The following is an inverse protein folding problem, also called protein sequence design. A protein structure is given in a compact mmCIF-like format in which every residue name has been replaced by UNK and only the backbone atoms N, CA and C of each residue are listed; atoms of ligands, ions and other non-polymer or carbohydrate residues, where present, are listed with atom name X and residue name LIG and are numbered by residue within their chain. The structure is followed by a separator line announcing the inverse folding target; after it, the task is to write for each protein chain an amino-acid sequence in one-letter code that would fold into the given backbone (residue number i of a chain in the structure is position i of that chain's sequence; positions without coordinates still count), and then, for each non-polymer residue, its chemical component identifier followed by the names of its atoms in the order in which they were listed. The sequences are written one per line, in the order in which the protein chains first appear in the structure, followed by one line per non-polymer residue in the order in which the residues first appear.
data_IF_915537621445
#
_entry.id   IF_915537621445
#
_cell.length_a   1.000
_cell.length_b   1.000
_cell.length_c   1.000
_cell.angle_alpha   90.00
_cell.angle_beta   90.00
_cell.angle_gamma   90.00
#
_symmetry.space_group_name_H-M   'P 1'
#
loop_
_entity.id
_entity.type
_entity.pdbx_description
1 polymer ?
#
# COMPACT_ATOMS: atom_id res chain seq x y z
N UNK A 1 1.27 27.35 -27.48
CA UNK A 1 -0.20 26.99 -28.12
C UNK A 1 -0.93 25.13 -28.27
N UNK A 2 -1.40 25.42 -27.42
CA UNK A 2 -2.13 23.98 -26.90
C UNK A 2 -3.46 23.74 -28.34
N UNK A 3 -2.84 22.57 -28.96
CA UNK A 3 -3.85 21.92 -29.93
C UNK A 3 -5.00 21.88 -29.38
N UNK A 4 -6.09 22.54 -29.47
CA UNK A 4 -7.69 22.13 -29.14
C UNK A 4 -7.43 20.57 -30.11
N UNK A 5 -7.63 19.48 -29.16
CA UNK A 5 -8.32 18.22 -29.86
C UNK A 5 -9.41 18.40 -30.18
N UNK A 6 -9.75 18.27 -31.43
CA UNK A 6 -11.41 17.94 -31.74
C UNK A 6 -12.18 17.41 -31.02
N UNK A 7 -13.19 18.02 -30.49
CA UNK A 7 -14.17 16.82 -29.46
C UNK A 7 -14.68 16.00 -30.87
N UNK A 8 -14.53 14.88 -30.01
CA UNK A 8 -15.27 13.89 -30.92
C UNK A 8 -17.02 13.78 -30.31
N UNK A 9 -17.20 13.60 -32.41
CA UNK A 9 -18.40 13.91 -32.78
C UNK A 9 -19.19 12.49 -32.61
N UNK A 10 -20.55 12.58 -31.50
CA UNK A 10 -21.34 11.08 -31.45
C UNK A 10 -22.05 11.13 -33.28
N UNK A 11 -21.92 10.48 -34.03
CA UNK A 11 -22.38 10.16 -35.55
C UNK A 11 -24.13 10.81 -35.42
N UNK A 12 -24.86 9.88 -34.20
CA UNK A 12 -25.92 10.07 -34.78
C UNK A 12 -27.00 10.54 -33.23
N UNK A 13 -26.06 11.33 -32.22
CA UNK A 13 -26.74 11.24 -30.99
C UNK A 13 -26.68 13.18 -31.36
N UNK A 14 -27.76 13.45 -31.35
CA UNK A 14 -28.12 15.24 -31.20
C UNK A 14 -28.03 15.54 -29.95
N UNK A 15 -28.28 15.02 -28.79
CA UNK A 15 -28.38 15.18 -27.53
C UNK A 15 -27.24 15.31 -27.06
N UNK A 16 -26.13 14.57 -26.99
CA UNK A 16 -25.11 14.06 -26.80
C UNK A 16 -24.15 15.62 -27.09
N UNK A 17 -24.14 16.01 -28.54
CA UNK A 17 -23.56 17.00 -29.31
C UNK A 17 -24.23 18.15 -28.97
N UNK A 18 -25.45 18.25 -28.57
CA UNK A 18 -25.99 19.64 -27.76
C UNK A 18 -25.43 19.66 -26.17
N UNK A 19 -24.95 18.66 -26.02
CA UNK A 19 -24.45 18.87 -24.38
C UNK A 19 -22.67 19.59 -24.49
N UNK A 20 -22.32 18.84 -25.30
CA UNK A 20 -20.90 19.02 -25.24
C UNK A 20 -20.76 20.17 -25.95
N UNK A 21 -21.99 21.00 -26.78
CA UNK A 21 -21.56 22.21 -27.36
C UNK A 21 -22.24 23.75 -26.15
N UNK A 22 -22.37 23.21 -25.42
CA UNK A 22 -23.26 23.90 -24.29
C UNK A 22 -22.51 23.77 -23.00
N UNK A 23 -21.65 22.58 -22.76
CA UNK A 23 -21.00 22.54 -21.26
C UNK A 23 -19.60 22.35 -22.05
N UNK A 24 -19.03 21.81 -22.61
CA UNK A 24 -17.60 21.60 -23.38
C UNK A 24 -17.78 19.84 -23.34
N UNK A 25 -16.88 19.43 -23.83
CA UNK A 25 -16.40 17.65 -24.24
C UNK A 25 -16.06 17.04 -22.37
N UNK A 26 -17.40 16.96 -22.10
CA UNK A 26 -18.14 16.23 -21.23
C UNK A 26 -18.29 14.99 -21.09
N UNK A 27 -18.81 14.05 -22.58
CA UNK A 27 -19.32 13.21 -22.98
C UNK A 27 -18.15 12.60 -23.81
N UNK A 28 -18.01 10.64 -23.09
CA UNK A 28 -17.20 10.51 -23.86
C UNK A 28 -18.18 8.66 -24.10
N UNK A 29 -17.20 8.07 -25.01
CA UNK A 29 -17.98 6.44 -25.19
C UNK A 29 -17.03 6.07 -24.44
N UNK A 30 -17.97 4.90 -23.90
CA UNK A 30 -17.73 4.17 -22.92
C UNK A 30 -16.48 3.04 -23.60
N UNK A 31 -16.28 2.69 -24.37
CA UNK A 31 -15.15 1.86 -25.17
C UNK A 31 -13.85 3.12 -25.15
N UNK A 32 -13.62 4.22 -24.96
CA UNK A 32 -13.10 5.08 -24.91
C UNK A 32 -11.98 5.40 -23.29
N UNK A 33 -13.05 5.01 -22.58
CA UNK A 33 -12.93 5.17 -20.88
C UNK A 33 -12.82 3.88 -20.38
N UNK A 34 -13.23 2.58 -21.27
CA UNK A 34 -12.64 1.63 -20.28
C UNK A 34 -10.87 1.03 -20.79
N UNK A 35 -10.83 1.55 -22.20
CA UNK A 35 -9.10 1.86 -22.74
C UNK A 35 -8.29 2.59 -22.23
N UNK A 36 -9.05 4.11 -21.19
CA UNK A 36 -8.23 4.63 -20.53
C UNK A 36 -7.71 4.05 -19.38
N UNK A 37 -9.00 3.59 -18.43
CA UNK A 37 -9.15 2.89 -17.53
C UNK A 37 -7.77 1.47 -17.26
N UNK A 38 -7.42 0.51 -18.49
CA UNK A 38 -6.94 -0.03 -18.32
C UNK A 38 -5.51 0.08 -18.58
N UNK A 39 -5.13 1.75 -18.48
CA UNK A 39 -3.82 2.35 -18.85
C UNK A 39 -3.42 2.40 -17.52
N UNK A 40 -3.93 2.46 -16.17
CA UNK A 40 -3.71 2.42 -14.47
C UNK A 40 -3.08 1.17 -14.17
N UNK A 41 -2.24 1.57 -13.82
CA UNK A 41 -0.70 0.48 -12.97
C UNK A 41 -1.44 0.29 -11.86
N UNK A 42 -0.58 -0.69 -11.34
CA UNK A 42 -0.89 -1.48 -9.76
C UNK A 42 0.62 -0.82 -9.65
N UNK A 43 0.88 -0.59 -8.08
CA UNK A 43 2.59 -0.22 -7.61
C UNK A 43 2.28 -1.56 -6.01
N UNK A 44 2.90 -2.59 -6.57
CA UNK A 44 2.64 -3.48 -5.66
C UNK A 44 3.81 -2.71 -3.81
N UNK A 45 3.26 -3.38 -3.01
CA UNK A 45 3.85 -3.33 -1.49
C UNK A 45 4.69 -4.24 -1.27
N UNK A 46 4.28 -5.59 -0.84
CA UNK A 46 4.76 -6.79 -0.97
C UNK A 46 3.83 -8.41 -1.13
N UNK A 47 4.58 -9.36 -1.17
CA UNK A 47 3.54 -10.44 -1.84
C UNK A 47 2.22 -10.85 -1.10
N UNK A 48 2.33 -10.50 -0.10
CA UNK A 48 1.06 -11.21 1.16
C UNK A 48 0.23 -10.19 0.88
N UNK A 49 0.64 -8.89 0.57
CA UNK A 49 -0.35 -7.94 0.60
C UNK A 49 -0.67 -7.39 -0.87
N UNK A 50 -0.01 -7.90 -1.82
CA UNK A 50 -0.10 -8.06 -3.33
C UNK A 50 -1.18 -8.69 -4.12
N UNK A 51 -1.06 -10.29 -3.49
CA UNK A 51 -2.25 -11.48 -3.35
C UNK A 51 -3.75 -10.53 -2.43
N UNK A 52 -3.41 -10.00 -1.41
CA UNK A 52 -4.72 -9.74 -1.23
C UNK A 52 -5.41 -8.52 -1.53
N UNK A 53 -4.73 -7.57 -2.03
CA UNK A 53 -5.07 -6.24 -2.46
C UNK A 53 -5.48 -6.61 -4.03
N UNK A 54 -5.06 -7.93 -4.91
CA UNK A 54 -5.02 -7.85 -6.25
C UNK A 54 -3.97 -7.48 -7.28
N UNK A 55 -3.05 -6.67 -6.88
CA UNK A 55 -1.37 -7.02 -7.58
C UNK A 55 -0.96 -5.35 -7.03
N UNK A 56 -1.75 -5.01 -5.51
CA UNK A 56 -1.10 -3.76 -4.93
C UNK A 56 -1.78 -2.46 -5.11
N UNK A 57 -1.71 -1.15 -5.14
CA UNK A 57 -1.94 -0.08 -4.83
C UNK A 57 -2.39 0.47 -6.12
N UNK A 58 -3.67 0.93 -6.59
CA UNK A 58 -3.89 0.99 -8.06
C UNK A 58 -3.74 2.88 -8.09
N UNK A 59 -3.66 3.05 -9.27
CA UNK A 59 -2.88 4.29 -9.49
C UNK A 59 -4.81 5.39 -9.84
N UNK A 60 -4.53 6.33 -9.72
CA UNK A 60 -5.58 6.97 -9.62
C UNK A 60 -6.76 6.62 -8.35
N UNK A 61 -6.42 6.38 -7.01
CA UNK A 61 -7.04 5.82 -6.33
C UNK A 61 -6.74 6.58 -4.82
N UNK A 62 -7.62 6.42 -3.91
CA UNK A 62 -7.60 7.03 -2.15
C UNK A 62 -7.44 5.74 -1.61
N UNK A 63 -6.09 5.42 -0.66
CA UNK A 63 -6.21 4.06 0.12
C UNK A 63 -6.27 4.87 1.26
N UNK A 64 -7.12 4.16 2.02
CA UNK A 64 -6.74 4.29 4.03
C UNK A 64 -5.94 2.88 4.20
N UNK A 65 -5.55 3.44 5.29
CA UNK A 65 -4.88 2.35 6.54
C UNK A 65 -5.43 2.27 7.66
N UNK A 66 -5.98 1.78 8.90
CA UNK A 66 -6.70 2.18 9.65
C UNK A 66 -6.30 0.89 10.42
N UNK A 67 -5.80 1.35 11.93
CA UNK A 67 -5.17 0.08 12.68
C UNK A 67 -4.76 0.82 13.78
N UNK A 68 -4.47 -0.01 15.61
CA UNK A 68 -3.76 0.31 16.94
C UNK A 68 -2.48 1.28 16.28
N UNK A 69 -2.17 2.07 17.00
CA UNK A 69 -0.99 2.40 17.22
C UNK A 69 0.20 1.44 17.27
N UNK A 70 1.42 1.92 16.76
CA UNK A 70 2.62 1.02 16.79
C UNK A 70 2.03 -0.58 16.04
N UNK A 71 1.47 -0.45 14.91
CA UNK A 71 1.64 -2.28 14.32
C UNK A 71 1.66 -2.11 12.96
N UNK A 72 2.19 -1.01 12.62
CA UNK A 72 3.48 -0.95 11.40
C UNK A 72 2.67 -0.30 10.33
N UNK A 73 1.86 0.86 10.52
CA UNK A 73 1.08 1.54 9.40
C UNK A 73 1.99 2.44 8.82
N UNK A 74 2.55 3.19 9.42
CA UNK A 74 3.56 4.20 8.84
C UNK A 74 5.19 3.57 8.35
N UNK A 75 5.59 2.55 9.05
CA UNK A 75 6.45 1.19 7.94
C UNK A 75 6.40 0.27 6.78
N UNK A 76 4.62 0.46 6.61
CA UNK A 76 4.12 -0.48 5.65
C UNK A 76 3.91 0.73 4.30
N UNK A 77 3.64 1.74 4.45
CA UNK A 77 3.26 3.12 4.19
C UNK A 77 4.54 3.64 3.35
N UNK A 78 5.64 3.87 4.44
CA UNK A 78 7.25 4.03 3.90
C UNK A 78 7.75 3.24 2.78
N UNK A 79 8.08 1.93 3.23
CA UNK A 79 8.00 0.76 2.05
C UNK A 79 7.15 0.56 0.98
N UNK A 80 5.64 1.23 0.68
CA UNK A 80 4.94 1.55 -0.08
C UNK A 80 5.86 2.78 -1.02
N UNK A 81 6.72 3.81 -0.52
CA UNK A 81 6.98 4.91 -0.82
C UNK A 81 8.00 4.56 -1.53
N UNK A 82 9.13 3.34 -0.85
CA UNK A 82 10.18 3.01 -1.80
C UNK A 82 9.36 2.18 -3.32
N UNK A 83 9.05 1.60 -3.26
CA UNK A 83 8.37 0.76 -4.01
C UNK A 83 7.95 2.03 -5.27
N UNK A 84 7.19 2.78 -4.55
CA UNK A 84 6.88 3.59 -6.14
C UNK A 84 7.79 4.71 -6.22
N UNK A 85 8.54 5.24 -5.72
CA UNK A 85 9.94 5.41 -6.07
C UNK A 85 10.90 4.93 -7.09
N UNK A 86 11.16 3.49 -6.43
CA UNK A 86 11.51 2.73 -8.03
C UNK A 86 10.53 2.60 -9.03
N UNK A 87 9.18 3.15 -8.87
CA UNK A 87 8.38 2.66 -10.04
C UNK A 87 8.07 4.21 -10.83
N UNK A 88 9.14 5.11 -10.52
CA UNK A 88 9.37 6.84 -10.78
C UNK A 88 8.09 7.49 -10.35
N UNK A 89 7.81 7.46 -9.56
CA UNK A 89 6.58 7.71 -8.59
C UNK A 89 7.22 9.35 -8.20
N UNK A 90 6.64 10.48 -7.79
CA UNK A 90 7.26 11.60 -6.82
C UNK A 90 6.54 11.02 -6.01
N UNK A 91 7.00 10.96 -4.35
CA UNK A 91 6.76 11.22 -3.14
C UNK A 91 6.34 11.72 -1.91
N UNK A 92 5.37 12.46 -2.06
CA UNK A 92 4.90 13.65 -0.50
C UNK A 92 4.45 12.88 0.39
N UNK A 93 5.38 13.55 1.53
CA UNK A 93 5.04 12.59 2.80
C UNK A 93 4.32 13.70 3.84
N UNK A 94 3.32 13.90 4.27
CA UNK A 94 2.11 14.93 5.12
C UNK A 94 2.76 14.35 6.57
N UNK A 95 3.51 14.95 7.30
CA UNK A 95 3.98 14.71 8.29
C UNK A 95 2.72 14.85 9.47
N UNK A 96 1.49 14.92 10.00
CA UNK A 96 0.66 15.65 10.61
C UNK A 96 0.87 15.25 12.61
N UNK A 97 2.01 14.16 12.91
CA UNK A 97 2.10 13.67 13.94
C UNK A 97 3.47 14.38 14.58
N UNK A 98 4.13 15.27 13.59
CA UNK A 98 5.45 15.45 13.94
C UNK A 98 6.55 14.14 14.69
N UNK A 99 6.36 13.14 14.43
CA UNK A 99 6.98 11.75 15.10
C UNK A 99 7.80 11.35 14.18
N UNK A 100 8.26 11.44 12.81
CA UNK A 100 9.11 11.15 12.00
C UNK A 100 10.28 10.76 12.92
N UNK A 101 10.98 9.77 12.95
CA UNK A 101 12.68 9.62 12.87
C UNK A 101 13.45 9.65 12.32
N UNK A 102 15.04 9.47 12.31
CA UNK A 102 15.92 8.91 11.40
C UNK A 102 15.51 7.44 11.14
N UNK A 103 15.41 6.72 11.82
CA UNK A 103 14.87 5.28 11.71
C UNK A 103 13.67 4.70 10.56
N UNK A 104 12.74 5.58 10.77
CA UNK A 104 11.56 5.88 9.54
C UNK A 104 12.27 5.61 8.27
N UNK A 105 13.53 6.30 7.85
CA UNK A 105 13.81 6.70 6.70
C UNK A 105 15.03 5.67 6.22
N UNK A 106 16.11 5.51 7.55
CA UNK A 106 17.29 4.38 7.34
C UNK A 106 16.90 2.94 7.47
N UNK A 107 15.43 2.84 8.21
CA UNK A 107 15.06 1.29 8.66
C UNK A 107 14.34 0.95 7.27
N UNK A 108 13.95 1.22 6.26
CA UNK A 108 13.26 0.55 5.27
C UNK A 108 14.08 0.81 3.71
N UNK A 109 14.20 -0.55 3.10
CA UNK A 109 15.05 -0.63 2.54
C UNK A 109 14.63 -0.30 0.85
N UNK A 110 15.77 0.62 0.34
CA UNK A 110 15.04 1.09 -0.61
C UNK A 110 14.71 2.71 -0.61
N UNK A 111 14.30 3.09 0.46
CA UNK A 111 14.03 4.24 0.60
C UNK A 111 14.82 5.28 -0.28
N UNK A 112 14.68 6.43 -0.87
CA UNK A 112 15.79 7.43 -0.63
C UNK A 112 14.91 8.75 -0.42
N UNK A 113 15.54 8.78 1.06
CA UNK A 113 15.28 10.57 1.42
C UNK A 113 14.92 11.27 0.76
N UNK A 114 16.51 11.81 -0.11
CA UNK A 114 16.61 12.74 -1.38
C UNK A 114 15.44 13.00 -2.14
N UNK A 115 14.79 11.81 -2.58
CA UNK A 115 13.84 11.51 -3.70
C UNK A 115 12.10 12.02 -2.80
N UNK A 116 11.81 11.93 -1.41
CA UNK A 116 10.59 12.27 -0.64
C UNK A 116 10.46 13.87 -0.15
N UNK A 117 9.09 14.44 -0.76
CA UNK A 117 9.22 16.00 0.30
C UNK A 117 8.25 15.71 1.39
N UNK A 118 8.62 16.60 2.67
CA UNK A 118 8.38 16.14 3.48
C UNK A 118 7.24 17.90 3.66
N UNK A 119 6.10 17.50 4.10
CA UNK A 119 5.21 18.63 3.96
C UNK A 119 5.00 18.28 5.66
N UNK A 120 5.30 19.35 6.67
CA UNK A 120 5.18 19.72 8.34
C UNK A 120 5.41 20.99 8.48
N UNK A 121 4.88 21.26 9.51
CA UNK A 121 5.59 22.59 10.82
C UNK A 121 6.80 22.35 10.69
N UNK A 122 7.42 24.12 10.60
CA UNK A 122 8.68 24.13 10.60
C UNK A 122 8.80 25.65 11.69
N UNK A 123 10.36 25.72 11.51
CA UNK A 123 10.55 27.19 12.61
C UNK A 123 9.89 28.36 12.40
N UNK A 124 9.82 28.68 10.51
CA UNK A 124 9.02 29.85 10.02
C UNK A 124 7.76 29.54 10.64
N UNK A 125 6.84 28.18 10.50
CA UNK A 125 5.57 28.06 10.09
C UNK A 125 4.87 26.86 11.19
N UNK A 126 5.64 27.34 12.75
CA UNK A 126 5.26 26.21 13.89
C UNK A 126 3.77 25.58 14.19
N UNK A 127 2.75 26.10 13.38
CA UNK A 127 1.47 25.35 13.49
C UNK A 127 0.96 25.43 12.17
N UNK A 128 0.20 24.04 11.76
CA UNK A 128 -0.11 23.48 9.94
C UNK A 128 -1.78 23.03 10.48
N UNK A 129 -2.69 23.95 10.29
CA UNK A 129 -3.75 23.64 10.87
C UNK A 129 -3.95 22.33 9.60
N UNK A 130 -5.61 21.61 9.43
CA UNK A 130 -5.81 20.74 8.58
C UNK A 130 -5.95 21.43 7.49
N UNK A 131 -6.53 22.46 7.42
CA UNK A 131 -6.98 23.22 6.57
C UNK A 131 -5.84 23.72 5.21
N UNK A 132 -4.63 23.88 5.81
CA UNK A 132 -3.70 24.41 5.08
C UNK A 132 -2.77 22.71 4.70
N UNK A 133 -2.95 21.75 5.33
CA UNK A 133 -2.44 20.54 5.27
C UNK A 133 -3.56 19.95 3.78
N UNK A 134 -4.79 19.92 3.80
CA UNK A 134 -5.37 19.78 3.14
C UNK A 134 -5.52 20.35 1.94
N UNK A 135 -5.39 21.69 1.80
CA UNK A 135 -4.78 22.83 0.48
C UNK A 135 -3.73 22.71 -0.02
N UNK A 136 -2.72 22.28 0.83
CA UNK A 136 -1.61 21.82 0.27
C UNK A 136 -1.42 20.75 -0.92
N UNK A 137 -2.41 19.62 0.10
CA UNK A 137 -2.82 17.94 -0.83
C UNK A 137 -3.01 18.44 -2.38
N UNK A 138 -4.11 18.86 -2.19
CA UNK A 138 -4.98 19.57 -3.16
C UNK A 138 -4.57 19.98 -4.53
N UNK A 139 -3.81 21.21 -4.06
CA UNK A 139 -2.58 21.94 -4.93
C UNK A 139 -1.54 20.99 -5.40
N UNK A 140 -0.70 20.05 -4.70
CA UNK A 140 -0.79 18.79 -5.16
C UNK A 140 -1.45 17.69 -6.15
N UNK A 141 -2.60 17.27 -5.87
CA UNK A 141 -3.36 16.58 -6.90
C UNK A 141 -3.47 17.62 -8.21
N UNK A 142 -3.93 18.55 -8.17
CA UNK A 142 -4.25 19.33 -9.43
C UNK A 142 -3.03 19.63 -10.49
N UNK A 143 -2.13 19.83 -9.70
CA UNK A 143 -0.70 20.23 -10.57
C UNK A 143 0.07 19.05 -10.65
N UNK A 144 0.34 17.87 -10.02
CA UNK A 144 1.56 17.07 -9.81
C UNK A 144 1.09 15.73 -10.55
N UNK A 145 0.97 15.31 -12.39
CA UNK A 145 0.88 14.18 -12.62
C UNK A 145 1.59 12.84 -11.75
N UNK A 146 1.38 11.61 -11.62
CA UNK A 146 2.11 10.56 -11.07
C UNK A 146 3.22 10.88 -10.03
N UNK A 147 1.84 10.91 -8.75
CA UNK A 147 2.51 10.97 -7.62
C UNK A 147 1.87 10.30 -6.03
N UNK A 148 2.61 10.09 -5.45
CA UNK A 148 2.21 9.31 -4.25
C UNK A 148 2.51 10.39 -3.50
N UNK A 149 0.86 10.67 -2.45
CA UNK A 149 0.86 11.16 -1.12
C UNK A 149 0.66 10.31 0.16
N UNK A 150 1.78 10.38 1.01
CA UNK A 150 0.95 9.61 2.42
C UNK A 150 1.11 11.04 3.69
N UNK A 151 0.02 10.65 3.99
CA UNK A 151 -0.85 11.21 5.28
C UNK A 151 -0.65 10.47 6.47
N UNK A 152 0.11 11.08 7.10
CA UNK A 152 0.79 10.19 8.46
C UNK A 152 0.51 11.43 9.64
N UNK A 153 -0.64 11.61 10.27
CA UNK A 153 -2.10 10.48 10.22
C UNK A 153 -3.03 11.57 10.56
N UNK A 154 -4.35 11.71 9.60
CA UNK A 154 -5.77 12.42 9.47
C UNK A 154 -5.81 12.60 10.66
N UNK A 155 -6.05 11.35 12.02
CA UNK A 155 -6.13 12.02 13.66
C UNK A 155 -5.68 12.61 14.13
N UNK A 156 -4.42 13.28 13.74
CA UNK A 156 -3.42 14.39 14.52
C UNK A 156 -3.86 15.74 13.81
N UNK A 157 -4.91 15.69 12.51
CA UNK A 157 -5.31 17.20 11.70
C UNK A 157 -6.16 17.52 12.57
N UNK A 158 -5.51 19.24 13.35
CA UNK A 158 -6.85 20.21 13.78
C UNK A 158 -7.20 20.98 13.28
N UNK A 159 -7.92 21.47 13.04
CA UNK A 159 -8.76 22.85 12.20
C UNK A 159 -8.64 23.88 12.91
N UNK A 160 -8.38 24.74 11.78
CA UNK A 160 -7.98 26.34 12.58
C UNK A 160 -8.64 26.35 13.56
N UNK A 161 -9.89 26.73 13.74
CA UNK A 161 -11.11 27.31 14.59
C UNK A 161 -10.58 26.58 15.97
N UNK A 162 -10.29 25.35 16.19
CA UNK A 162 -9.48 24.39 17.12
C UNK A 162 -8.08 25.28 17.49
N UNK A 163 -7.47 25.25 16.63
CA UNK A 163 -6.03 26.22 16.91
C UNK A 163 -6.38 27.24 17.51
N UNK A 164 -6.72 28.49 16.70
CA UNK A 164 -7.24 29.58 17.33
C UNK A 164 -7.98 29.57 18.77
N UNK A 165 -8.98 29.00 19.15
CA UNK A 165 -9.61 28.72 20.27
C UNK A 165 -8.69 27.95 21.37
N UNK A 166 -9.19 28.57 22.91
CA UNK A 166 -9.03 27.96 24.17
C UNK A 166 -9.13 26.39 24.41
N UNK A 167 -8.40 25.32 25.00
CA UNK A 167 -8.52 24.04 25.10
C UNK A 167 -9.62 24.24 25.62
N UNK A 168 -11.03 23.89 25.39
CA UNK A 168 -12.21 23.68 25.83
C UNK A 168 -12.83 22.34 24.93
N UNK A 169 -13.82 21.27 25.19
CA UNK A 169 -14.18 20.60 24.50
C UNK A 169 -14.81 20.88 23.25
N UNK A 170 -13.91 21.54 22.13
CA UNK A 170 -14.64 21.65 20.74
C UNK A 170 -16.03 21.44 19.83
N UNK A 171 -16.40 22.04 18.69
CA UNK A 171 -17.46 22.00 17.88
C UNK A 171 -17.04 20.31 17.34
N UNK A 172 -17.86 19.32 17.91
CA UNK A 172 -17.51 18.05 17.20
C UNK A 172 -18.13 18.04 15.89
N UNK A 173 -16.98 17.32 15.02
CA UNK A 173 -17.32 16.89 13.32
C UNK A 173 -16.73 18.12 12.55
N UNK A 174 -15.83 19.27 13.00
CA UNK A 174 -14.80 20.04 11.89
C UNK A 174 -14.15 19.23 10.96
N UNK A 175 -13.46 18.51 11.58
CA UNK A 175 -12.25 17.40 10.31
C UNK A 175 -12.77 17.23 9.97
N UNK A 176 -14.02 16.08 9.87
CA UNK A 176 -14.84 15.23 9.23
C UNK A 176 -15.23 16.25 7.76
N UNK A 177 -16.12 16.94 8.58
CA UNK A 177 -16.85 18.45 7.46
C UNK A 177 -15.60 18.65 6.76
N UNK A 178 -14.45 19.25 6.77
CA UNK A 178 -13.46 19.95 5.80
C UNK A 178 -13.21 18.36 4.79
N UNK A 179 -12.69 17.20 5.47
CA UNK A 179 -12.28 16.14 4.69
C UNK A 179 -13.57 15.84 3.82
N UNK A 180 -14.65 15.89 3.66
CA UNK A 180 -15.89 15.66 2.82
C UNK A 180 -15.72 17.20 1.94
N UNK A 181 -15.66 18.00 2.19
CA UNK A 181 -15.45 19.14 1.19
C UNK A 181 -14.23 18.86 0.50
N UNK A 182 -12.88 18.67 0.77
CA UNK A 182 -11.69 18.55 0.10
C UNK A 182 -11.66 17.36 -0.86
N UNK A 183 -12.79 15.70 -0.65
CA UNK A 183 -12.68 14.53 -1.31
C UNK A 183 -13.72 15.06 -2.53
N UNK A 184 -14.48 15.54 -2.52
CA UNK A 184 -15.61 16.28 -3.12
C UNK A 184 -14.85 17.36 -4.53
N UNK A 185 -13.76 18.06 -3.92
CA UNK A 185 -12.83 18.47 -5.09
C UNK A 185 -11.83 17.96 -5.23
N UNK A 186 -11.38 16.97 -5.41
CA UNK A 186 -10.20 15.90 -5.77
C UNK A 186 -10.44 14.88 -6.44
N UNK A 187 -12.19 14.63 -6.80
CA UNK A 187 -12.44 12.85 -6.75
C UNK A 187 -11.83 13.10 -7.74
N UNK A 188 -11.60 13.78 -9.21
CA UNK A 188 -12.23 13.55 -10.61
C UNK A 188 -10.77 13.95 -10.75
N UNK A 189 -9.58 14.41 -9.52
CA UNK A 189 -8.22 14.98 -10.33
C UNK A 189 -7.44 13.74 -9.64
N UNK A 190 -7.76 13.25 -8.66
CA UNK A 190 -6.87 12.04 -8.11
C UNK A 190 -6.68 11.10 -9.34
N UNK A 191 -7.96 10.87 -10.22
CA UNK A 191 -7.91 9.93 -11.41
C UNK A 191 -7.04 10.13 -12.49
N UNK A 192 -7.49 11.74 -12.62
CA UNK A 192 -6.92 12.58 -13.76
C UNK A 192 -5.29 12.39 -13.85
N UNK A 193 -4.76 13.14 -12.47
CA UNK A 193 -3.11 12.80 -12.18
C UNK A 193 -2.68 11.45 -12.22
N UNK A 194 -3.53 10.82 -11.85
CA UNK A 194 -2.81 9.07 -11.72
C UNK A 194 -2.53 9.49 -10.10
N UNK A 195 -2.58 9.87 -8.94
CA UNK A 195 -2.05 10.21 -7.96
C UNK A 195 -2.46 9.08 -7.00
N UNK A 196 -2.06 8.69 -5.84
CA UNK A 196 -2.29 7.28 -5.09
C UNK A 196 -2.14 8.03 -4.08
N UNK A 197 -3.75 8.52 -3.11
CA UNK A 197 -3.30 9.31 -1.46
C UNK A 197 -3.45 8.00 -0.80
N UNK A 198 -2.91 7.85 -0.14
CA UNK A 198 -2.69 7.48 1.52
C UNK A 198 -2.71 7.38 2.59
N UNK A 199 -3.90 8.06 3.16
CA UNK A 199 -4.63 8.34 4.60
C UNK A 199 -4.35 7.01 5.54
N UNK A 200 -3.18 7.63 6.76
CA UNK A 200 -2.82 6.65 7.60
C UNK A 200 -4.48 7.37 8.78
N UNK A 201 -4.95 6.53 9.94
CA UNK A 201 -6.10 6.61 10.37
C UNK A 201 -5.43 5.67 11.86
N UNK A 202 -5.76 6.01 12.74
CA UNK A 202 -6.08 5.47 14.53
C UNK A 202 -7.52 4.52 14.56
N UNK A 203 -7.42 3.66 14.90
CA UNK A 203 -8.75 3.29 15.91
C UNK A 203 -9.02 4.12 17.46
N UNK A 204 -10.42 4.50 17.56
CA UNK A 204 -10.73 4.89 18.87
C UNK A 204 -11.60 3.86 19.03
N UNK A 205 -12.07 4.13 20.21
CA UNK A 205 -12.79 3.41 21.11
C UNK A 205 -14.06 3.97 20.81
N UNK A 206 -15.44 2.54 20.64
CA UNK A 206 -16.22 3.41 20.02
C UNK A 206 -17.25 3.54 21.40
N UNK A 207 -17.53 4.83 21.98
CA UNK A 207 -18.10 4.97 23.33
C UNK A 207 -19.69 5.21 22.80
N UNK A 208 -19.95 5.90 21.88
CA UNK A 208 -21.52 5.85 21.65
C UNK A 208 -22.03 4.49 20.64
N UNK A 209 -21.18 3.71 20.43
CA UNK A 209 -22.09 2.66 20.24
C UNK A 209 -22.99 1.40 20.73
N UNK A 210 -23.79 0.73 19.77
CA UNK A 210 -24.99 -0.13 20.78
C UNK A 210 -23.90 -0.87 20.97
N UNK A 211 -24.41 -2.45 22.14
CA UNK A 211 -24.04 -3.68 22.21
C UNK A 211 -23.56 -3.95 20.87
N UNK A 212 -24.20 -4.02 20.01
CA UNK A 212 -24.19 -4.50 18.56
C UNK A 212 -23.15 -3.62 17.56
N UNK A 213 -22.82 -2.76 18.17
CA UNK A 213 -21.91 -2.15 17.13
C UNK A 213 -20.02 -2.42 17.79
N UNK A 214 -19.39 -2.46 16.36
CA UNK A 214 -17.87 -2.56 16.93
C UNK A 214 -17.06 -2.24 17.66
N UNK A 215 -16.87 -2.36 18.49
CA UNK A 215 -15.98 -1.88 19.72
C UNK A 215 -15.22 -1.06 19.69
N UNK A 216 -14.49 -1.02 18.02
CA UNK A 216 -13.46 0.13 17.91
C UNK A 216 -13.92 0.62 16.38
N UNK A 217 -13.56 2.26 16.34
CA UNK A 217 -13.86 3.17 14.95
C UNK A 217 -12.95 3.75 14.17
N UNK A 218 -12.82 4.02 13.32
CA UNK A 218 -11.71 5.03 12.33
C UNK A 218 -11.95 6.13 13.35
N UNK A 219 -11.19 7.07 13.70
CA UNK A 219 -11.29 8.33 14.33
C UNK A 219 -11.47 9.39 13.11
N UNK A 220 -11.10 9.39 12.33
CA UNK A 220 -11.45 10.08 11.19
C UNK A 220 -12.72 10.16 10.43
N UNK A 221 -13.92 9.45 10.87
CA UNK A 221 -15.18 9.39 10.95
C UNK A 221 -15.46 8.42 9.48
N UNK A 222 -16.40 8.16 8.77
CA UNK A 222 -16.86 7.59 8.06
C UNK A 222 -16.14 7.70 6.62
N UNK A 223 -16.63 8.79 6.25
CA UNK A 223 -16.46 9.53 4.94
C UNK A 223 -15.13 9.19 4.26
N UNK A 224 -13.94 9.49 4.84
CA UNK A 224 -12.80 8.77 4.53
C UNK A 224 -12.71 7.40 4.17
N UNK A 225 -13.40 6.27 4.55
CA UNK A 225 -13.98 5.01 4.15
C UNK A 225 -14.89 5.25 2.86
N UNK A 226 -15.35 5.68 3.14
CA UNK A 226 -16.65 5.98 1.55
C UNK A 226 -15.84 6.58 0.11
N UNK A 227 -15.08 7.16 0.72
CA UNK A 227 -14.40 7.72 -0.57
C UNK A 227 -12.99 6.78 -1.19
N UNK A 228 -12.51 5.68 0.09
CA UNK A 228 -11.41 4.81 -0.72
C UNK A 228 -11.80 4.10 -1.63
N UNK A 229 -11.02 4.03 -2.34
CA UNK A 229 -11.02 2.60 -3.56
C UNK A 229 -10.74 1.45 -2.95
N UNK A 230 -9.39 1.91 -1.76
CA UNK A 230 -8.91 0.85 -1.13
C UNK A 230 -8.85 0.89 0.44
N UNK A 231 -9.30 -0.32 1.43
CA UNK A 231 -9.67 -0.32 2.80
C UNK A 231 -8.72 -1.49 3.02
N UNK A 232 -7.49 -1.00 4.13
CA UNK A 232 -7.03 -1.73 4.68
C UNK A 232 -6.78 -1.29 6.19
N UNK A 233 -7.33 -2.47 6.74
CA UNK A 233 -6.96 -2.67 8.19
C UNK A 233 -6.12 -3.69 8.95
N UNK A 234 -5.08 -3.07 9.35
CA UNK A 234 -4.65 -4.09 10.40
C UNK A 234 -5.59 -4.62 12.14
N UNK A 235 -5.80 -5.70 12.14
CA UNK A 235 -6.81 -6.29 12.80
C UNK A 235 -5.43 -6.63 14.10
N UNK A 236 -4.65 -7.17 13.85
CA UNK A 236 -3.91 -7.33 14.87
C UNK A 236 -2.37 -7.55 14.65
N UNK A 237 -1.95 -7.35 15.89
CA UNK A 237 0.07 -7.41 16.03
C UNK A 237 -0.31 -8.20 16.28
N UNK A 238 0.48 -9.04 15.91
CA UNK A 238 1.57 -10.56 16.34
C UNK A 238 2.92 -10.03 16.53
N UNK A 239 3.52 -11.20 17.47
CA UNK A 239 4.81 -11.38 17.81
C UNK A 239 5.70 -12.01 16.63
N UNK A 240 6.48 -11.71 15.96
CA UNK A 240 7.57 -12.68 15.42
C UNK A 240 7.87 -13.35 16.31
N UNK A 241 8.57 -15.11 15.92
CA UNK A 241 8.95 -15.56 16.79
C UNK A 241 10.43 -15.83 16.66
N UNK A 242 11.06 -15.17 15.67
CA UNK A 242 12.56 -15.21 15.75
C UNK A 242 13.08 -13.95 16.30
N UNK A 243 14.34 -14.61 16.79
CA UNK A 243 15.37 -13.54 17.90
C UNK A 243 16.17 -13.24 17.59
N UNK A 244 16.94 -11.99 17.65
CA UNK A 244 18.75 -12.13 17.48
C UNK A 244 19.51 -12.39 18.28
N UNK A 245 21.04 -12.75 18.01
CA UNK A 245 21.52 -13.12 18.70
C UNK A 245 21.86 -13.19 19.83
N UNK A 246 21.10 -11.89 20.33
CA UNK A 246 20.86 -11.26 21.93
C UNK A 246 19.80 -11.84 22.59
N UNK A 247 19.41 -12.47 21.69
CA UNK A 247 17.52 -12.69 22.11
C UNK A 247 16.61 -11.66 22.02
N UNK A 248 16.57 -10.28 21.10
CA UNK A 248 15.85 -9.54 21.18
C UNK A 248 14.56 -9.68 19.80
N UNK A 249 13.96 -9.35 19.70
CA UNK A 249 12.70 -9.70 19.13
C UNK A 249 13.59 -8.86 17.64
N UNK A 250 12.96 -9.80 16.75
CA UNK A 250 13.84 -9.11 14.93
C UNK A 250 12.44 -8.23 14.74
N UNK A 251 11.55 -8.21 15.05
CA UNK A 251 10.70 -7.94 13.84
C UNK A 251 9.10 -7.99 15.01
N UNK A 252 8.14 -7.52 14.21
CA UNK A 252 6.90 -8.15 14.00
C UNK A 252 5.77 -8.32 13.14
N UNK A 253 4.70 -8.94 13.49
CA UNK A 253 3.95 -9.56 12.10
C UNK A 253 2.39 -8.52 12.37
N UNK A 254 2.17 -7.87 11.57
CA UNK A 254 1.00 -7.40 10.94
C UNK A 254 0.14 -7.87 10.35
N UNK A 255 -1.07 -8.53 11.36
CA UNK A 255 -2.69 -9.42 9.86
C UNK A 255 -3.09 -7.94 9.65
N UNK A 256 -3.53 -7.92 8.43
CA UNK A 256 -4.16 -7.02 7.56
C UNK A 256 -5.94 -7.65 7.25
N UNK A 257 -6.84 -6.86 6.78
CA UNK A 257 -7.68 -7.38 6.30
C UNK A 257 -7.92 -6.41 5.17
N UNK A 258 -8.12 -6.76 3.65
CA UNK A 258 -7.86 -5.57 2.85
C UNK A 258 -9.82 -5.44 2.66
N UNK A 259 -10.68 -4.42 3.11
CA UNK A 259 -11.72 -4.32 3.17
C UNK A 259 -12.55 -4.10 1.64
N UNK A 260 -11.92 -3.03 1.27
CA UNK A 260 -12.20 -3.07 -0.85
C UNK A 260 -10.87 -2.90 -1.07
N UNK A 261 -10.76 -3.04 -2.49
CA UNK A 261 -9.62 -3.00 -2.86
C UNK A 261 -9.56 -2.16 -4.58
N UNK A 262 -9.36 -1.25 -4.86
CA UNK A 262 -9.53 -0.57 -6.15
C UNK A 262 -8.52 -1.93 -7.28
N UNK A 263 -7.62 -2.43 -7.08
CA UNK A 263 -7.25 -3.11 -7.74
C UNK A 263 -7.56 -4.43 -8.54
N UNK A 264 -8.87 -4.90 -7.70
CA UNK A 264 -9.79 -5.79 -8.11
C UNK A 264 -9.78 -6.89 -6.79
N UNK A 265 -8.58 -6.70 -5.90
CA UNK A 265 -9.00 -8.13 -4.71
C UNK A 265 -10.19 -8.42 -4.13
N UNK A 266 -10.30 -9.48 -3.57
CA UNK A 266 -11.67 -9.69 -3.16
C UNK A 266 -11.97 -9.26 -1.56
N UNK A 267 -13.20 -8.27 -1.45
CA UNK A 267 -13.42 -7.96 -0.32
C UNK A 267 -12.92 -9.04 0.98
N UNK A 268 -12.51 -7.84 1.68
CA UNK A 268 -12.17 -9.03 2.97
C UNK A 268 -10.91 -9.87 3.13
N UNK A 269 -10.34 -9.72 1.90
CA UNK A 269 -8.91 -10.48 1.96
C UNK A 269 -7.98 -10.39 2.85
N UNK A 270 -7.34 -11.11 3.19
CA UNK A 270 -6.54 -11.19 4.57
C UNK A 270 -4.71 -11.69 4.25
N UNK A 271 -3.91 -10.79 4.46
CA UNK A 271 -2.41 -10.81 4.01
C UNK A 271 -1.74 -10.67 5.55
N UNK A 272 -1.05 -11.60 5.92
CA UNK A 272 -0.02 -11.28 6.71
C UNK A 272 1.28 -10.55 6.63
N UNK A 273 2.17 -9.74 7.52
CA UNK A 273 3.10 -9.23 6.89
C UNK A 273 4.04 -8.99 7.57
N UNK A 274 5.26 -9.45 7.65
CA UNK A 274 6.22 -9.31 8.26
C UNK A 274 7.53 -8.46 8.51
N UNK A 275 7.23 -7.71 9.57
CA UNK A 275 7.79 -6.39 9.52
C UNK A 275 9.04 -6.24 10.43
N UNK A 276 10.35 -6.26 9.87
CA UNK A 276 11.71 -6.84 10.23
C UNK A 276 12.01 -5.41 10.83
N UNK A 277 12.79 -5.11 11.62
CA UNK A 277 12.89 -4.36 12.60
C UNK A 277 14.32 -3.55 11.37
N UNK A 278 14.65 -2.20 11.27
CA UNK A 278 15.39 -1.39 10.72
C UNK A 278 15.53 -1.90 8.99
N UNK A 279 14.84 -3.07 8.51
CA UNK A 279 14.88 -2.82 6.93
C UNK A 279 13.17 -2.62 6.37
N UNK A 280 12.27 -3.06 7.21
CA UNK A 280 10.94 -2.52 6.83
C UNK A 280 9.67 -4.06 6.69
N UNK A 281 9.31 -4.44 5.45
CA UNK A 281 8.96 -5.79 5.24
C UNK A 281 9.64 -7.09 5.01
N UNK A 282 10.14 -7.51 5.32
CA UNK A 282 10.49 -9.02 5.26
C UNK A 282 9.47 -9.49 3.89
N UNK A 283 9.73 -9.60 2.73
CA UNK A 283 9.32 -10.48 1.24
C UNK A 283 9.94 -11.61 1.26
N UNK A 284 10.57 -12.10 1.80
CA UNK A 284 10.93 -12.97 1.17
C UNK A 284 10.72 -14.04 2.37
N UNK A 285 10.51 -13.55 3.44
CA UNK A 285 9.58 -14.29 4.48
C UNK A 285 8.54 -14.54 3.91
N UNK A 286 7.56 -13.63 3.82
CA UNK A 286 6.01 -13.62 3.49
C UNK A 286 6.11 -14.38 1.99
N UNK A 287 6.88 -14.40 1.24
CA UNK A 287 7.24 -15.48 0.10
C UNK A 287 7.18 -17.13 0.38
N UNK A 288 8.21 -17.32 1.50
CA UNK A 288 8.19 -18.72 1.86
C UNK A 288 7.18 -18.93 2.31
N UNK A 289 6.12 -17.90 3.44
CA UNK A 289 5.20 -18.39 3.96
C UNK A 289 4.07 -18.68 3.23
N UNK A 290 3.57 -18.03 1.89
CA UNK A 290 2.76 -18.03 0.97
C UNK A 290 2.74 -19.55 0.37
N UNK A 291 4.13 -19.64 0.26
CA UNK A 291 4.19 -21.15 -1.11
C UNK A 291 4.25 -22.02 -0.16
N UNK A 292 4.99 -22.09 1.08
CA UNK A 292 4.42 -23.11 2.23
C UNK A 292 2.38 -23.37 2.44
N UNK A 293 1.85 -22.46 2.98
CA UNK A 293 0.29 -22.63 2.80
C UNK A 293 -0.03 -22.91 0.99
N UNK A 294 0.36 -22.66 -0.05
CA UNK A 294 0.22 -23.11 -1.15
C UNK A 294 0.85 -24.60 -1.42
N UNK A 295 1.54 -25.01 -0.82
CA UNK A 295 2.18 -26.63 -0.69
C UNK A 295 3.50 -26.40 -1.84
N UNK A 296 3.94 -25.33 -2.45
CA UNK A 296 5.21 -25.15 -3.06
C UNK A 296 6.53 -25.33 -2.19
N UNK A 297 6.35 -25.21 -1.48
CA UNK A 297 7.07 -25.78 -0.11
C UNK A 297 6.37 -26.41 0.99
N UNK A 298 7.12 -28.01 1.14
CA UNK A 298 6.36 -28.39 1.91
C UNK A 298 7.66 -28.59 3.66
N UNK A 299 6.71 -28.24 4.39
CA UNK A 299 7.40 -28.69 6.05
C UNK A 299 7.58 -30.13 6.24
N UNK A 300 8.44 -30.49 7.02
CA UNK A 300 8.37 -31.72 7.48
C UNK A 300 9.34 -31.56 8.86
N UNK A 301 8.42 -31.67 10.35
CA UNK A 301 9.19 -30.96 11.28
C UNK A 301 10.04 -30.01 11.05
N UNK A 302 11.35 -29.66 11.43
CA UNK A 302 12.05 -28.48 10.92
C UNK A 302 12.71 -28.56 9.77
N UNK A 303 12.32 -29.24 9.15
CA UNK A 303 12.78 -29.36 7.42
C UNK A 303 11.83 -28.69 6.65
N UNK A 304 12.32 -28.15 5.62
CA UNK A 304 11.38 -27.75 4.29
C UNK A 304 12.22 -27.49 2.77
N UNK A 305 11.38 -28.07 2.38
CA UNK A 305 11.85 -28.89 0.57
C UNK A 305 11.14 -27.76 -0.15
N UNK A 306 11.59 -27.16 -1.24
CA UNK A 306 10.81 -26.60 -2.35
C UNK A 306 10.57 -27.41 -3.13
N UNK A 307 9.43 -27.80 -3.32
CA UNK A 307 9.17 -29.51 -3.91
C UNK A 307 8.63 -28.87 -5.14
N UNK A 308 8.08 -27.26 -5.74
CA UNK A 308 7.81 -26.60 -6.87
C UNK A 308 9.35 -26.97 -7.66
N UNK A 309 10.65 -26.44 -7.23
CA UNK A 309 11.66 -26.36 -7.52
C UNK A 309 12.00 -28.31 -7.91
N UNK A 310 12.26 -28.77 -7.29
CA UNK A 310 12.27 -29.84 -7.40
C UNK A 310 12.15 -30.94 -8.43
N UNK A 311 10.76 -30.28 -8.83
CA UNK A 311 10.55 -30.90 -10.16
C UNK A 311 10.35 -30.14 -11.41
N UNK A 312 10.59 -28.77 -11.15
CA UNK A 312 10.53 -27.57 -12.31
C UNK A 312 11.44 -28.06 -13.41
N UNK A 313 10.83 -27.60 -14.61
CA UNK A 313 11.97 -27.43 -15.63
C UNK A 313 11.97 -26.45 -15.96
N UNK A 314 11.74 -25.22 -15.49
CA UNK A 314 11.85 -23.86 -15.73
C UNK A 314 13.00 -23.08 -16.00
N UNK A 315 13.52 -22.43 -16.88
CA UNK A 315 14.81 -22.12 -17.48
C UNK A 315 15.89 -21.81 -15.77
N UNK A 316 15.25 -20.71 -15.00
CA UNK A 316 15.58 -20.41 -13.54
C UNK A 316 15.98 -20.99 -13.17
N UNK A 317 15.46 -22.32 -12.89
CA UNK A 317 15.41 -23.63 -12.28
C UNK A 317 17.01 -24.27 -12.40
N UNK A 318 16.90 -24.31 -13.82
CA UNK A 318 17.75 -25.01 -14.51
C UNK A 318 19.09 -24.56 -14.58
N UNK A 319 19.23 -23.14 -14.66
CA UNK A 319 20.35 -22.01 -14.25
C UNK A 319 21.22 -22.39 -12.89
N UNK A 320 20.07 -21.94 -11.81
CA UNK A 320 20.35 -22.13 -11.00
C UNK A 320 20.92 -23.43 -10.35
N UNK A 321 20.51 -24.83 -10.53
CA UNK A 321 20.91 -25.99 -10.42
C UNK A 321 22.53 -25.84 -11.30
N UNK A 322 22.92 -25.53 -12.58
CA UNK A 322 23.65 -25.42 -13.19
C UNK A 322 25.02 -24.78 -12.77
N UNK A 323 24.53 -23.73 -12.01
CA UNK A 323 25.64 -22.30 -10.92
C UNK A 323 26.09 -23.34 -10.07
N UNK A 324 25.60 -23.51 -9.27
CA UNK A 324 26.00 -24.65 -8.35
C UNK A 324 26.56 -25.67 -8.82
N UNK A 325 26.66 -26.40 -9.32
CA UNK A 325 27.06 -27.84 -9.86
C UNK A 325 26.69 -29.08 -9.62
N UNK A 326 25.00 -28.56 -9.14
CA UNK A 326 24.25 -29.88 -8.60
C UNK A 326 23.49 -31.03 -9.79
N UNK A 327 23.46 -31.72 -9.77
CA UNK A 327 23.18 -33.28 -10.82
C UNK A 327 21.73 -32.88 -11.23
N UNK A 328 21.27 -33.10 -12.49
CA UNK A 328 20.13 -32.67 -12.43
C UNK A 328 19.11 -34.34 -12.13
N UNK A 329 19.65 -34.58 -11.11
CA UNK A 329 18.52 -35.68 -10.88
C UNK A 329 17.91 -35.54 -9.96
N UNK A 330 16.50 -36.16 -9.27
CA UNK A 330 15.46 -35.87 -8.27
C UNK A 330 16.40 -36.14 -7.41
N UNK A 331 16.94 -36.66 -6.83
CA UNK A 331 17.54 -36.96 -5.09
C UNK A 331 18.85 -35.61 -4.91
N UNK A 332 19.45 -35.89 -6.20
CA UNK A 332 20.22 -34.01 -5.96
C UNK A 332 19.45 -32.91 -6.08
N UNK A 333 18.82 -32.71 -6.50
CA UNK A 333 17.59 -31.47 -6.39
C UNK A 333 16.99 -31.54 -5.25
N UNK A 334 16.47 -32.69 -4.72
CA UNK A 334 15.39 -32.47 -3.61
C UNK A 334 16.51 -32.59 -2.34
N UNK A 335 17.48 -32.61 -2.35
CA UNK A 335 18.79 -32.32 -1.38
C UNK A 335 18.97 -30.77 -1.69
N UNK A 336 19.24 -30.24 -3.04
CA UNK A 336 19.96 -28.97 -2.96
C UNK A 336 18.83 -28.03 -2.56
N UNK A 337 17.53 -28.22 -2.60
CA UNK A 337 16.19 -27.44 -2.31
C UNK A 337 16.29 -27.80 -1.33
N UNK A 338 16.65 -28.32 -0.01
CA UNK A 338 16.14 -28.82 1.62
C UNK A 338 16.77 -28.26 2.66
N UNK A 339 16.10 -27.40 3.28
CA UNK A 339 16.17 -26.71 4.36
C UNK A 339 16.18 -26.86 5.52
N UNK A 340 17.13 -26.85 6.64
CA UNK A 340 16.36 -27.00 8.11
C UNK A 340 16.39 -25.57 8.95
N UNK A 341 14.84 -25.63 9.07
CA UNK A 341 14.64 -24.38 9.81
C UNK A 341 14.07 -22.99 8.58
N UNK A 342 13.51 -22.36 8.79
CA UNK A 342 13.14 -21.20 7.92
C UNK A 342 13.80 -20.38 7.80
N UNK A 343 14.55 -19.72 8.55
CA UNK A 343 15.90 -18.66 8.49
C UNK A 343 16.74 -19.10 7.25
N UNK A 344 16.90 -20.38 6.84
CA UNK A 344 18.20 -21.33 6.26
C UNK A 344 17.63 -20.53 4.92
N UNK A 345 15.73 -21.50 4.64
CA UNK A 345 14.93 -21.10 3.53
C UNK A 345 15.54 -19.88 3.19
N UNK A 346 14.85 -18.66 4.08
CA UNK A 346 14.91 -17.17 3.71
C UNK A 346 16.11 -16.96 2.72
N UNK A 347 17.17 -17.10 3.39
CA UNK A 347 18.61 -16.72 3.34
C UNK A 347 18.68 -17.10 1.89
N UNK A 348 18.58 -19.01 1.66
CA UNK A 348 18.57 -19.28 0.08
C UNK A 348 17.53 -18.64 -1.04
N UNK A 349 16.70 -18.30 -0.55
CA UNK A 349 15.99 -17.06 -1.42
C UNK A 349 15.63 -15.75 -1.63
N UNK A 350 16.65 -15.20 -0.44
CA UNK A 350 16.87 -14.28 -0.77
C UNK A 350 18.24 -13.53 -1.44
N UNK A 351 19.26 -14.78 -1.31
CA UNK A 351 20.66 -15.00 -2.63
C UNK A 351 20.39 -15.42 -3.81
N UNK A 352 18.93 -15.78 -3.70
CA UNK A 352 18.96 -16.62 -5.04
C UNK A 352 17.95 -15.58 -5.95
N UNK A 353 18.17 -15.12 -7.00
CA UNK A 353 16.64 -14.25 -7.58
C UNK A 353 15.81 -15.21 -8.65
N UNK A 354 16.78 -16.01 -9.05
CA UNK A 354 15.97 -17.20 -9.55
C UNK A 354 15.07 -17.82 -8.56
N UNK A 355 15.43 -18.47 -8.22
CA UNK A 355 14.25 -18.93 -7.09
C UNK A 355 13.27 -18.27 -6.83
N UNK A 356 13.15 -16.72 -6.32
CA UNK A 356 12.50 -15.80 -5.73
C UNK A 356 11.54 -15.03 -6.98
N UNK A 357 11.79 -15.06 -7.79
CA UNK A 357 11.05 -14.99 -9.36
C UNK A 357 10.52 -15.96 -9.26
N UNK A 358 11.08 -17.38 -9.45
CA UNK A 358 10.02 -18.82 -9.79
C UNK A 358 8.79 -18.66 -8.46
N UNK A 359 8.97 -18.95 -7.30
CA UNK A 359 8.18 -19.05 -6.65
C UNK A 359 7.37 -17.69 -6.44
N UNK A 360 7.25 -16.77 -6.80
CA UNK A 360 6.42 -15.61 -7.25
C UNK A 360 5.46 -16.11 -8.12
N UNK A 361 5.91 -16.08 -9.47
CA UNK A 361 5.56 -16.78 -10.52
C UNK A 361 4.57 -17.45 -10.54
N UNK A 362 4.66 -18.69 -10.17
CA UNK A 362 4.06 -20.19 -9.50
C UNK A 362 2.67 -19.95 -8.76
N UNK A 363 3.49 -18.76 -7.73
CA UNK A 363 1.93 -18.22 -6.80
C UNK A 363 1.18 -17.51 -7.47
N UNK A 364 1.31 -16.60 -8.26
CA UNK A 364 0.71 -15.79 -9.27
C UNK A 364 -0.58 -16.88 -10.12
N UNK A 365 0.76 -17.99 -10.72
CA UNK A 365 -0.31 -18.76 -11.45
C UNK A 365 -1.58 -19.12 -10.59
N UNK A 366 -1.72 -19.62 -9.60
CA UNK A 366 -2.48 -19.99 -9.12
C UNK A 366 -3.87 -19.58 -8.12
N UNK A 367 -3.24 -18.13 -7.91
CA UNK A 367 -4.34 -16.87 -7.34
C UNK A 367 -4.98 -16.01 -8.15
#
# INVERSE_FOLDING_TARGET
MAKKKAAAKFSDDIVSNQIIAKYGDIVEQGTKVLQDLQTFNTIGISPALDLALGGGLREGSVVVMTGDPKTGKTTTSLYFAAKAQAAGKNVFYFNTEGRLTKENFTGIKGLNADKIKIVQATDNQPVVSAETFLNAIETYVKNTPDFVAIIDSVSNMVPQDELDGDVRGGVRAQLPRLLSMFFKRISNDVARTRAILIFITHNIANTGGSRWSPAKMADAGNMLQYQAGTNMVITHRGKWEETDEAGHDVGQVANWVVKTSAAGGKPNSTAVSYIKYGVGIDETRELCEIANELTFIKQAGAWYTIISAVASEDKRILQLLKKNEVADEPEAREKFFKFQGMSNLSRFIEENEEIQSFLYDEIKSVL
#
